data_IF_658828201163
#
_entry.id   IF_658828201163
#
_cell.length_a   1.000
_cell.length_b   1.000
_cell.length_c   1.000
_cell.angle_alpha   90.00
_cell.angle_beta   90.00
_cell.angle_gamma   90.00
#
_symmetry.space_group_name_H-M   'P 1'
#
loop_
_entity.id
_entity.type
_entity.pdbx_description
1 polymer ?
#
# COMPACT_ATOMS: atom_id res chain seq x y z
N UNK A 1 20.08 -10.86 17.09
CA UNK A 1 18.73 -10.87 15.99
C UNK A 1 18.27 -9.67 15.87
N UNK A 2 18.75 -9.11 14.19
CA UNK A 2 18.55 -7.88 13.76
C UNK A 2 17.51 -8.27 13.13
N UNK A 3 16.08 -7.49 14.07
CA UNK A 3 14.72 -7.63 13.47
C UNK A 3 15.01 -6.71 12.42
N UNK A 4 15.24 -6.85 11.06
CA UNK A 4 15.33 -6.18 10.02
C UNK A 4 13.92 -5.96 9.86
N UNK A 5 13.09 -4.66 10.06
CA UNK A 5 12.12 -4.05 9.61
C UNK A 5 11.89 -3.81 8.46
N UNK A 6 10.97 -5.02 7.94
CA UNK A 6 10.94 -5.26 6.33
C UNK A 6 9.55 -4.95 5.70
N UNK A 7 9.08 -4.12 5.51
CA UNK A 7 7.88 -3.69 5.13
C UNK A 7 6.61 -4.69 4.79
N UNK A 8 6.99 -5.98 4.36
CA UNK A 8 6.10 -7.06 4.82
C UNK A 8 6.05 -7.36 5.93
N UNK A 9 7.05 -7.50 6.89
CA UNK A 9 6.29 -7.26 8.44
C UNK A 9 5.34 -6.66 9.06
N UNK A 10 5.29 -5.16 8.53
CA UNK A 10 4.77 -4.27 8.87
C UNK A 10 3.18 -4.01 8.41
N UNK A 11 3.36 -4.40 6.79
CA UNK A 11 2.06 -5.00 5.97
C UNK A 11 1.08 -6.11 6.77
N UNK A 12 2.36 -6.78 7.63
CA UNK A 12 1.29 -8.18 8.17
C UNK A 12 0.82 -7.30 9.81
N UNK A 13 1.67 -6.60 9.82
CA UNK A 13 1.19 -5.62 11.50
C UNK A 13 -0.34 -5.19 11.07
N UNK A 14 -0.48 -4.14 9.83
CA UNK A 14 -1.10 -3.72 9.44
C UNK A 14 -2.45 -4.43 9.26
N UNK A 15 -2.24 -5.43 8.56
CA UNK A 15 -3.68 -5.99 8.37
C UNK A 15 -3.88 -6.59 9.46
N UNK A 16 -3.49 -6.93 10.75
CA UNK A 16 -3.73 -7.39 11.81
C UNK A 16 -4.69 -6.02 12.88
N UNK A 17 -4.05 -5.27 12.68
CA UNK A 17 -4.66 -4.03 13.73
C UNK A 17 -4.84 -2.91 13.27
N UNK A 18 -4.81 -2.72 11.73
CA UNK A 18 -5.19 -1.42 11.11
C UNK A 18 -6.21 -1.54 10.42
N UNK A 19 -6.53 -0.94 9.21
CA UNK A 19 -8.17 -0.61 8.36
C UNK A 19 -6.99 -0.51 7.09
N UNK A 20 -7.39 -1.70 6.12
CA UNK A 20 -7.01 -1.77 4.64
C UNK A 20 -8.33 -2.18 3.74
N UNK A 21 -8.04 -1.40 2.71
CA UNK A 21 -8.93 -1.66 1.22
C UNK A 21 -8.16 -2.53 0.49
N UNK A 22 -8.39 -3.36 -0.66
CA UNK A 22 -7.67 -3.97 -1.35
C UNK A 22 -8.77 -3.85 -2.83
N UNK A 23 -7.47 -3.58 -3.46
CA UNK A 23 -7.91 -3.57 -5.03
C UNK A 23 -8.45 -1.91 -5.27
N UNK A 24 -7.51 -1.81 -6.42
CA UNK A 24 -7.76 -0.62 -7.54
C UNK A 24 -8.92 0.08 -7.61
N UNK A 25 -9.75 -0.10 -8.07
CA UNK A 25 -11.25 0.20 -8.08
C UNK A 25 -11.59 0.92 -6.59
N UNK A 26 -11.54 0.15 -5.42
CA UNK A 26 -11.96 0.36 -4.05
C UNK A 26 -11.07 1.44 -3.32
N UNK A 27 -9.39 0.99 -3.94
CA UNK A 27 -8.67 2.07 -3.43
C UNK A 27 -8.59 3.52 -3.61
N UNK A 28 -9.17 3.54 -5.62
CA UNK A 28 -9.28 5.13 -6.01
C UNK A 28 -10.59 5.56 -5.26
N UNK A 29 -11.63 5.01 -5.17
CA UNK A 29 -12.82 5.52 -4.21
C UNK A 29 -12.41 6.21 -3.51
N UNK A 30 -11.84 5.12 -2.19
CA UNK A 30 -11.53 6.26 -1.33
C UNK A 30 -10.17 7.19 -0.85
N UNK A 31 -9.49 6.93 -1.70
CA UNK A 31 -8.35 7.93 -2.75
C UNK A 31 -9.07 9.33 -3.27
N UNK A 32 -10.02 9.48 -4.04
CA UNK A 32 -10.58 10.53 -3.80
C UNK A 32 -11.53 10.93 -2.67
N UNK A 33 -11.60 10.12 -1.89
CA UNK A 33 -12.32 11.18 -0.78
C UNK A 33 -11.33 11.30 0.75
N UNK A 34 -10.12 11.31 -0.03
CA UNK A 34 -9.19 11.69 0.95
C UNK A 34 -9.27 10.37 2.42
N UNK A 35 -9.56 9.75 2.71
CA UNK A 35 -9.66 8.70 3.63
C UNK A 35 -8.73 7.85 4.00
N UNK A 36 -7.79 7.35 2.68
CA UNK A 36 -6.60 7.02 2.96
C UNK A 36 -5.16 7.77 3.33
N UNK A 37 -4.24 7.31 4.54
CA UNK A 37 -3.11 7.56 4.72
C UNK A 37 -2.16 7.42 3.72
N UNK A 38 -1.99 6.18 3.14
CA UNK A 38 -1.04 5.61 2.10
C UNK A 38 -1.59 4.47 0.72
N UNK A 39 -0.99 5.07 0.06
CA UNK A 39 -1.22 3.40 -0.83
C UNK A 39 -0.10 2.80 -1.35
N UNK A 40 -0.50 1.25 -1.65
CA UNK A 40 0.59 0.27 -1.72
C UNK A 40 0.41 -0.18 -3.06
N UNK A 41 1.25 -0.22 -3.88
CA UNK A 41 0.86 -0.72 -5.73
C UNK A 41 2.13 -1.14 -6.16
N UNK A 42 1.56 -2.49 -6.37
CA UNK A 42 2.76 -3.29 -7.24
C UNK A 42 3.75 -2.48 -8.13
N UNK A 43 5.26 -2.89 -7.84
CA UNK A 43 6.09 -2.68 -8.93
C UNK A 43 5.76 -2.91 -10.80
N UNK A 44 5.11 -4.40 -10.69
CA UNK A 44 4.96 -4.85 -12.00
C UNK A 44 3.60 -4.29 -12.12
N UNK A 45 2.79 -3.26 -11.69
CA UNK A 45 1.84 -2.54 -12.05
C UNK A 45 2.02 -2.06 -13.36
N UNK A 46 1.58 -2.20 -14.48
CA UNK A 46 1.39 -1.22 -15.56
C UNK A 46 0.43 -1.01 -16.07
N UNK A 47 -0.04 0.66 -16.55
CA UNK A 47 -1.19 0.62 -17.60
C UNK A 47 -1.83 1.90 -16.69
N UNK A 48 -2.95 2.39 -17.08
CA UNK A 48 -3.84 3.50 -16.83
C UNK A 48 -4.12 3.79 -15.48
N UNK A 49 -4.46 2.45 -14.82
CA UNK A 49 -4.40 2.29 -13.15
C UNK A 49 -3.30 2.49 -12.62
N UNK A 50 -2.16 2.19 -12.90
CA UNK A 50 -1.02 2.93 -12.32
C UNK A 50 -1.00 3.84 -12.21
N UNK A 51 -1.09 4.93 -13.03
CA UNK A 51 -1.02 6.01 -13.23
C UNK A 51 -1.94 6.94 -12.96
N UNK A 52 -3.33 6.29 -12.79
CA UNK A 52 -4.74 7.60 -11.95
C UNK A 52 -4.59 7.16 -10.44
N UNK A 53 -3.96 5.87 -9.98
CA UNK A 53 -3.33 5.75 -8.30
C UNK A 53 -2.03 6.74 -8.59
N UNK A 54 -1.17 6.67 -9.11
CA UNK A 54 -0.13 7.47 -8.70
C UNK A 54 -0.18 9.48 -8.90
N UNK A 55 -1.66 9.74 -10.09
CA UNK A 55 -1.95 10.96 -10.35
C UNK A 55 -2.39 11.49 -8.98
N UNK A 56 -3.71 10.55 -8.56
CA UNK A 56 -4.32 10.95 -6.85
C UNK A 56 -4.09 11.01 -5.99
N UNK A 57 -2.84 10.01 -6.33
CA UNK A 57 -1.67 10.34 -4.80
C UNK A 57 -1.30 11.64 -4.71
N UNK A 58 -0.34 11.62 -5.98
CA UNK A 58 -0.01 13.42 -6.05
C UNK A 58 -0.99 14.61 -5.63
N UNK A 59 -1.93 14.19 -6.27
CA UNK A 59 -2.89 15.83 -6.17
C UNK A 59 -2.95 15.43 -4.67
N UNK A 60 -3.53 14.22 -4.16
CA UNK A 60 -4.40 14.77 -2.65
C UNK A 60 -3.19 14.45 -1.65
N UNK A 61 -1.40 14.80 -1.92
CA UNK A 61 -0.89 14.31 -1.05
C UNK A 61 -0.43 13.32 -0.58
N UNK A 62 -0.82 12.36 -0.38
CA UNK A 62 -0.82 10.86 0.03
C UNK A 62 0.35 10.24 -0.97
N UNK A 63 1.25 9.15 0.24
CA UNK A 63 2.24 9.15 -0.19
C UNK A 63 2.03 7.46 -0.34
N UNK A 64 2.47 7.15 -1.65
CA UNK A 64 2.59 5.53 -2.31
C UNK A 64 4.22 5.39 -2.33
N UNK A 65 3.86 3.91 -2.39
CA UNK A 65 4.40 2.48 -1.90
C UNK A 65 4.87 1.87 -3.61
N UNK A 66 5.73 1.38 -3.71
CA UNK A 66 6.27 0.42 -4.76
C UNK A 66 6.69 -0.42 -4.38
N UNK A 67 5.81 -1.27 -3.81
CA UNK A 67 5.87 -3.12 -3.41
C UNK A 67 7.03 -3.93 -4.52
N UNK A 68 8.03 -4.07 -4.57
CA UNK A 68 9.11 -4.70 -5.54
C UNK A 68 8.57 -5.97 -5.93
N UNK A 69 7.59 -6.97 -4.75
CA UNK A 69 7.28 -8.31 -5.20
C UNK A 69 6.03 -8.19 -6.39
N UNK A 70 5.57 -9.28 -6.19
CA UNK A 70 4.55 -9.76 -7.21
C UNK A 70 2.80 -9.41 -6.78
N UNK A 71 1.86 -9.48 -7.42
CA UNK A 71 0.40 -9.29 -7.23
C UNK A 71 0.15 -10.52 -6.21
N UNK A 72 0.89 -11.82 -6.19
CA UNK A 72 0.58 -13.24 -5.75
C UNK A 72 1.52 -13.14 -4.39
N UNK A 73 2.56 -12.49 -3.95
CA UNK A 73 3.43 -12.00 -2.89
C UNK A 73 2.28 -10.71 -1.94
N UNK A 74 1.95 -10.11 -2.34
CA UNK A 74 0.66 -9.02 -1.90
C UNK A 74 -0.36 -9.74 -1.73
N UNK A 75 -1.07 -10.57 -2.07
CA UNK A 75 -2.33 -11.61 -2.13
C UNK A 75 -2.00 -12.30 -0.83
N UNK A 76 -0.61 -12.90 -0.80
CA UNK A 76 -0.25 -13.63 0.39
C UNK A 76 -0.02 -13.08 1.51
N UNK A 77 0.41 -12.06 1.38
CA UNK A 77 0.56 -11.47 2.67
C UNK A 77 -0.51 -11.03 3.23
N UNK A 78 -1.44 -10.09 2.67
CA UNK A 78 -2.72 -9.91 2.90
C UNK A 78 -3.76 -11.42 3.37
N UNK A 79 -3.59 -12.45 3.14
CA UNK A 79 -3.56 -13.85 3.59
C UNK A 79 -5.39 -14.07 2.46
N UNK A 80 -5.22 -13.89 1.45
CA UNK A 80 -6.19 -13.55 0.26
C UNK A 80 -5.93 -15.06 -1.02
N UNK A 81 -6.77 -15.37 -1.50
CA UNK A 81 -6.28 -15.98 -2.23
C UNK A 81 -6.60 -15.99 -3.92
N UNK A 82 -6.24 -14.58 -3.76
CA UNK A 82 -6.49 -14.16 -5.08
C UNK A 82 -4.96 -12.97 -5.31
N UNK A 83 -4.43 -12.56 -6.78
CA UNK A 83 -3.77 -11.59 -6.74
C UNK A 83 -3.99 -10.10 -6.57
N UNK A 84 -3.19 -9.40 -5.37
CA UNK A 84 -3.79 -8.05 -5.29
C UNK A 84 -2.95 -7.28 -6.18
N UNK A 85 -3.09 -5.92 -7.05
CA UNK A 85 -2.53 -5.35 -7.75
C UNK A 85 -2.28 -4.07 -6.77
N UNK A 86 -3.55 -3.38 -5.34
CA UNK A 86 -3.19 -2.35 -5.02
C UNK A 86 -3.64 -2.62 -3.88
N UNK A 87 -3.26 -1.85 -2.80
CA UNK A 87 -3.83 -2.01 -1.44
C UNK A 87 -3.85 -0.25 -0.46
N UNK A 88 -5.20 0.24 -0.49
CA UNK A 88 -5.26 1.73 0.43
C UNK A 88 -5.29 1.05 1.76
N UNK A 89 -3.94 2.26 2.12
CA UNK A 89 -4.07 2.25 3.85
C UNK A 89 -5.15 3.27 4.36
N UNK A 90 -6.45 3.06 5.30
CA UNK A 90 -6.94 4.06 5.85
C UNK A 90 -6.48 4.21 7.57
N UNK A 91 -6.21 3.39 8.01
CA UNK A 91 -5.70 3.01 9.48
C UNK A 91 -4.71 2.25 9.37
N UNK A 92 -3.16 3.13 9.67
CA UNK A 92 -1.88 1.90 10.39
C UNK A 92 -2.21 1.46 11.25
N UNK A 93 -2.89 1.54 12.67
CA UNK A 93 -2.99 0.54 13.69
C UNK A 93 -2.16 1.21 14.34
N UNK A 94 -1.37 0.16 14.71
CA UNK A 94 0.19 -0.25 15.38
C UNK A 94 1.74 -0.64 14.23
N UNK A 95 1.20 -0.26 12.99
CA UNK A 95 2.26 0.10 12.01
C UNK A 95 3.13 1.22 11.57
N UNK A 96 4.21 0.96 11.56
CA UNK A 96 5.08 2.28 11.44
C UNK A 96 5.21 1.68 9.81
N UNK A 97 4.35 1.30 8.88
CA UNK A 97 4.58 1.54 7.85
C UNK A 97 4.57 2.88 6.31
N UNK A 98 3.51 3.67 7.69
CA UNK A 98 3.92 5.53 7.06
C UNK A 98 5.14 5.52 7.03
N UNK A 99 5.86 5.62 8.26
CA UNK A 99 7.17 6.15 8.44
C UNK A 99 8.15 5.35 7.22
N UNK A 100 7.95 4.70 7.26
CA UNK A 100 8.51 3.68 6.33
C UNK A 100 8.79 4.35 4.73
N UNK A 101 7.20 4.39 4.27
CA UNK A 101 7.02 4.87 3.66
C UNK A 101 7.63 6.46 2.91
N UNK A 102 7.55 7.09 4.34
CA UNK A 102 8.06 8.44 3.67
C UNK A 102 9.65 8.55 4.32
N UNK A 103 10.28 7.73 4.33
CA UNK A 103 11.83 7.66 4.45
C UNK A 103 12.94 7.18 2.85
N UNK A 104 11.66 6.49 2.33
CA UNK A 104 12.05 6.17 0.81
C UNK A 104 11.71 7.14 0.24
N UNK A 105 11.40 8.37 0.05
CA UNK A 105 11.03 9.35 -0.95
C UNK A 105 12.25 10.33 -0.68
N UNK A 106 13.25 10.41 0.12
CA UNK A 106 14.47 11.50 0.61
C UNK A 106 15.80 10.49 -0.17
N UNK A 107 15.58 9.70 -1.26
CA UNK A 107 16.48 9.15 -2.28
C UNK A 107 16.50 9.91 -3.51
#
# INVERSE_FOLDING_TARGET
MSQNITVESEIKNLLKTGKVVIGSRRTLKKLKMGKLKAVIVVSTLRGDIMDDIVHYCKVSGIPFYKYPGSGWDLGTLVGKPFMISTIGVEEPGNSRILELLTQQQTG
#
